data_IF_137994132864
#
_entry.id   IF_137994132864
#
_cell.length_a   1.000
_cell.length_b   1.000
_cell.length_c   1.000
_cell.angle_alpha   90.00
_cell.angle_beta   90.00
_cell.angle_gamma   90.00
#
_symmetry.space_group_name_H-M   'P 1'
#
loop_
_entity.id
_entity.type
_entity.pdbx_description
1 polymer ?
#
# COMPACT_ATOMS: atom_id res chain seq x y z
N UNK A 1 -16.24 -2.12 2.09
CA UNK A 1 -16.61 -1.70 0.95
C UNK A 1 -15.32 -2.15 0.09
N UNK A 2 -15.20 -2.02 -1.07
CA UNK A 2 -14.47 -2.94 -1.87
C UNK A 2 -14.24 -2.20 -3.30
N UNK A 3 -12.65 -1.95 -3.80
CA UNK A 3 -12.79 -1.07 -4.79
C UNK A 3 -11.66 -1.56 -5.63
N UNK A 4 -10.84 -1.43 -7.21
CA UNK A 4 -9.76 -1.75 -7.63
C UNK A 4 -9.22 -0.51 -7.86
N UNK A 5 -7.90 -0.08 -7.56
CA UNK A 5 -7.24 1.04 -7.71
C UNK A 5 -6.19 0.84 -9.57
N UNK A 6 -6.58 0.98 -10.23
CA UNK A 6 -5.85 1.06 -11.67
C UNK A 6 -4.70 1.39 -11.67
N UNK A 7 -3.62 0.93 -11.05
CA UNK A 7 -2.18 1.27 -11.03
C UNK A 7 -1.24 0.55 -10.88
N UNK A 8 0.48 0.82 -11.36
CA UNK A 8 1.33 0.03 -11.17
C UNK A 8 1.55 -0.19 -9.68
N UNK A 9 1.51 -1.16 -8.81
CA UNK A 9 2.22 -1.28 -7.92
C UNK A 9 3.22 -0.91 -7.39
N UNK A 10 3.67 -0.41 -6.43
CA UNK A 10 4.94 0.57 -5.70
C UNK A 10 5.99 -0.96 -5.89
N UNK A 11 7.45 -1.19 -5.98
CA UNK A 11 8.48 -1.56 -5.66
C UNK A 11 9.29 -1.44 -5.07
N UNK A 12 9.19 -0.05 -4.57
CA UNK A 12 9.53 0.80 -3.25
C UNK A 12 9.14 0.78 -2.47
N UNK A 13 9.67 0.48 -1.03
CA UNK A 13 9.13 0.59 0.06
C UNK A 13 9.56 1.57 1.48
N UNK A 14 9.17 1.88 2.27
CA UNK A 14 9.64 2.73 3.28
C UNK A 14 11.17 2.10 3.73
N UNK A 15 11.34 0.80 3.60
CA UNK A 15 12.62 0.36 4.07
C UNK A 15 13.47 1.21 3.00
N UNK A 16 13.35 1.89 2.16
CA UNK A 16 14.32 1.98 1.17
C UNK A 16 15.09 3.58 1.62
N UNK A 17 14.55 3.86 2.67
CA UNK A 17 14.91 5.12 3.36
C UNK A 17 16.62 5.41 3.40
N UNK A 18 17.11 6.37 2.74
CA UNK A 18 18.82 6.89 3.04
C UNK A 18 18.98 7.55 4.06
N UNK A 19 20.43 8.09 3.93
CA UNK A 19 20.79 8.66 5.07
C UNK A 19 22.22 9.16 4.56
N UNK A 20 22.16 10.87 4.70
CA UNK A 20 23.48 11.57 4.37
C UNK A 20 23.31 12.19 5.61
N UNK A 21 24.57 12.74 5.13
CA UNK A 21 25.45 13.89 6.20
C UNK A 21 25.50 15.30 6.32
N UNK A 22 24.47 16.12 6.88
CA UNK A 22 24.58 17.57 6.40
C UNK A 22 25.04 18.60 8.42
N UNK A 23 26.07 18.81 8.23
CA UNK A 23 26.52 19.95 9.20
C UNK A 23 27.19 18.68 10.00
N UNK A 24 27.74 17.47 10.06
CA UNK A 24 27.93 16.68 10.49
C UNK A 24 27.15 15.65 11.34
N UNK A 25 25.82 16.20 11.10
CA UNK A 25 24.58 15.19 11.87
C UNK A 25 24.31 14.37 10.55
N UNK A 26 23.94 13.16 10.67
CA UNK A 26 22.93 12.20 10.54
C UNK A 26 21.95 12.74 9.86
N UNK A 27 21.26 12.59 8.44
CA UNK A 27 20.03 13.00 7.92
C UNK A 27 19.36 12.27 7.10
N UNK A 28 18.19 11.21 7.69
CA UNK A 28 17.34 10.62 7.05
C UNK A 28 16.23 11.06 6.26
N UNK A 29 16.11 10.65 4.92
CA UNK A 29 15.45 10.86 3.75
C UNK A 29 14.64 10.18 3.39
N UNK A 30 13.14 10.49 2.78
CA UNK A 30 12.55 9.61 1.78
C UNK A 30 13.68 9.30 0.46
N UNK A 31 13.97 8.54 -0.44
CA UNK A 31 14.15 8.60 -1.71
C UNK A 31 13.03 9.15 -2.93
N UNK A 32 13.64 9.81 -3.52
CA UNK A 32 12.47 10.35 -5.07
C UNK A 32 11.28 9.53 -4.93
N UNK A 33 12.20 8.20 -5.43
CA UNK A 33 11.00 6.68 -5.79
C UNK A 33 9.71 6.53 -4.59
N UNK A 34 10.13 6.48 -3.69
CA UNK A 34 9.25 6.31 -2.33
C UNK A 34 8.58 7.30 -1.89
N UNK A 35 8.56 8.95 -2.23
CA UNK A 35 8.25 9.82 -2.32
C UNK A 35 6.67 9.73 -3.68
N UNK A 36 7.61 9.41 -4.48
CA UNK A 36 6.49 9.31 -5.91
C UNK A 36 5.45 8.81 -5.46
N UNK A 37 6.11 7.38 -4.85
CA UNK A 37 5.23 6.31 -5.20
C UNK A 37 3.71 6.44 -3.78
N UNK A 38 4.34 7.07 -3.24
CA UNK A 38 3.34 7.44 -1.71
C UNK A 38 1.98 8.15 -2.54
N UNK A 39 2.96 9.30 -2.87
CA UNK A 39 1.92 10.61 -3.75
C UNK A 39 0.99 9.98 -4.58
N UNK A 40 1.12 8.76 -5.43
CA UNK A 40 0.48 7.76 -6.46
C UNK A 40 -0.54 7.40 -5.73
N UNK A 41 -0.25 6.68 -4.77
CA UNK A 41 -0.97 5.82 -3.71
C UNK A 41 -2.21 6.79 -2.91
N UNK A 42 -1.38 7.82 -2.26
CA UNK A 42 -2.63 8.91 -1.46
C UNK A 42 -3.27 9.62 -2.62
N UNK A 43 -3.23 9.60 -3.64
CA UNK A 43 -4.11 10.30 -4.99
C UNK A 43 -5.18 9.17 -5.30
N UNK A 44 -4.64 8.23 -5.73
CA UNK A 44 -5.68 7.16 -6.15
C UNK A 44 -6.83 6.80 -5.07
N UNK A 45 -6.32 6.44 -3.34
CA UNK A 45 -6.83 6.09 -2.02
C UNK A 45 -7.40 7.55 -2.30
N UNK A 46 -7.41 8.81 -2.43
CA UNK A 46 -7.99 10.13 -2.15
C UNK A 46 -9.29 9.78 -2.67
N UNK A 47 -9.87 9.30 -3.71
CA UNK A 47 -10.90 9.26 -5.06
C UNK A 47 -12.05 8.16 -4.82
N UNK A 48 -11.32 6.94 -3.61
CA UNK A 48 -12.09 6.06 -2.96
C UNK A 48 -11.91 5.97 -1.41
N UNK A 49 -11.96 7.19 -0.46
CA UNK A 49 -11.98 7.66 0.94
C UNK A 49 -13.49 7.08 1.39
N UNK A 50 -14.00 6.50 2.14
CA UNK A 50 -15.35 6.67 2.43
C UNK A 50 -15.57 7.98 3.23
N UNK A 51 -17.11 8.18 3.04
CA UNK A 51 -17.36 9.44 3.69
C UNK A 51 -17.19 10.07 5.20
N UNK A 52 -17.05 9.00 5.68
CA UNK A 52 -16.61 9.24 7.29
C UNK A 52 -15.32 8.03 7.84
N UNK A 53 -14.18 8.31 8.12
CA UNK A 53 -13.03 7.13 8.43
C UNK A 53 -14.14 6.58 9.07
N UNK A 54 -13.51 4.82 9.08
CA UNK A 54 -13.99 3.74 10.04
C UNK A 54 -13.44 4.26 11.76
N UNK A 55 -14.33 3.54 12.26
CA UNK A 55 -14.02 3.91 14.10
C UNK A 55 -14.27 2.33 14.89
N UNK A 56 -14.13 1.16 14.38
CA UNK A 56 -14.58 -0.06 14.26
C UNK A 56 -13.32 -0.83 13.97
N UNK A 57 -13.27 -1.73 14.97
CA UNK A 57 -12.04 -2.95 14.28
C UNK A 57 -13.00 -3.67 12.92
N UNK A 58 -12.21 -3.39 11.87
CA UNK A 58 -12.01 -3.79 10.43
C UNK A 58 -11.42 -4.82 9.77
N UNK A 59 -11.68 -5.78 8.98
CA UNK A 59 -10.65 -6.42 8.12
C UNK A 59 -10.11 -5.90 7.22
N UNK A 60 -9.39 -6.12 6.55
CA UNK A 60 -9.04 -5.59 5.49
C UNK A 60 -7.97 -6.60 4.48
N UNK A 61 -8.70 -6.57 3.26
CA UNK A 61 -8.05 -7.29 1.91
C UNK A 61 -7.80 -6.43 0.96
N UNK A 62 -6.46 -7.23 0.96
CA UNK A 62 -5.28 -6.54 -0.27
C UNK A 62 -4.73 -7.35 -1.05
N UNK A 63 -4.68 -7.15 -2.39
CA UNK A 63 -4.68 -7.98 -3.50
C UNK A 63 -3.35 -7.10 -4.60
N UNK A 64 -2.33 -7.04 -4.37
CA UNK A 64 -1.19 -6.78 -5.07
C UNK A 64 -1.20 -7.26 -6.09
N UNK A 65 -1.09 -6.69 -7.66
CA UNK A 65 -1.39 -7.28 -9.08
C UNK A 65 -0.12 -6.36 -9.45
N UNK A 66 0.79 -7.14 -9.66
CA UNK A 66 1.74 -6.44 -10.72
C UNK A 66 2.05 -7.11 -11.51
N UNK A 67 2.96 -6.40 -12.99
CA UNK A 67 2.52 -6.10 -14.67
C UNK A 67 3.29 -7.77 -14.23
N UNK A 68 2.51 -8.68 -15.04
CA UNK A 68 2.96 -10.12 -15.26
C UNK A 68 4.58 -10.35 -16.17
N UNK A 69 4.80 -9.32 -17.20
CA UNK A 69 5.57 -9.45 -18.13
C UNK A 69 5.77 -11.03 -18.78
N UNK A 70 6.82 -11.42 -18.63
CA UNK A 70 7.08 -13.08 -18.75
C UNK A 70 6.39 -14.21 -18.05
N UNK A 71 5.81 -13.47 -16.94
CA UNK A 71 5.14 -14.50 -15.51
C UNK A 71 3.62 -14.78 -16.54
N UNK A 72 2.67 -15.81 -15.71
CA UNK A 72 1.52 -16.03 -16.16
C UNK A 72 0.58 -15.18 -15.40
N UNK A 73 -0.50 -14.58 -16.23
CA UNK A 73 -1.57 -14.26 -15.18
C UNK A 73 -2.41 -14.86 -14.12
N UNK A 74 -2.30 -14.43 -13.02
CA UNK A 74 -2.59 -14.80 -11.87
C UNK A 74 -1.58 -15.64 -10.85
N UNK A 75 -0.47 -16.06 -11.46
CA UNK A 75 0.79 -16.65 -10.91
C UNK A 75 1.17 -15.68 -9.73
N UNK A 76 1.07 -16.23 -8.57
CA UNK A 76 1.93 -15.68 -7.33
C UNK A 76 3.04 -14.98 -7.48
N UNK A 77 3.23 -13.92 -7.32
CA UNK A 77 4.89 -13.38 -6.93
C UNK A 77 5.33 -13.39 -5.37
N UNK A 78 6.70 -14.20 -6.05
CA UNK A 78 7.83 -14.97 -4.72
C UNK A 78 8.80 -14.11 -5.16
N UNK A 79 8.70 -13.00 -5.31
CA UNK A 79 9.91 -11.92 -5.25
C UNK A 79 9.33 -10.81 -4.34
N UNK A 80 10.97 -9.70 -4.16
CA UNK A 80 10.32 -8.45 -3.37
C UNK A 80 9.38 -7.35 -4.28
N UNK A 81 8.94 -7.02 -3.54
CA UNK A 81 8.95 -6.43 -2.37
C UNK A 81 7.77 -7.41 -1.29
N UNK A 82 8.17 -7.46 -0.29
CA UNK A 82 7.65 -8.04 0.73
C UNK A 82 6.35 -7.52 1.11
N UNK A 83 4.90 -8.54 1.74
CA UNK A 83 3.82 -7.95 1.67
C UNK A 83 3.54 -6.97 2.95
N UNK A 84 4.81 -7.34 4.16
CA UNK A 84 4.47 -6.71 5.41
C UNK A 84 5.05 -4.86 5.05
N UNK A 85 6.02 -5.05 4.03
CA UNK A 85 6.52 -3.83 3.71
C UNK A 85 5.46 -2.93 2.72
N UNK A 86 5.16 -3.51 1.54
CA UNK A 86 3.76 -3.25 1.02
C UNK A 86 2.76 -2.60 1.87
N UNK A 87 2.30 -3.42 2.75
CA UNK A 87 1.09 -3.47 3.88
C UNK A 87 1.72 -2.19 4.66
N UNK A 88 2.29 -2.14 5.08
CA UNK A 88 2.94 -0.57 5.98
C UNK A 88 2.62 0.57 4.82
N UNK A 89 3.66 0.46 4.22
CA UNK A 89 3.30 1.53 3.16
C UNK A 89 1.93 1.97 2.61
N UNK A 90 0.83 1.03 2.27
CA UNK A 90 -0.55 1.68 1.62
C UNK A 90 -1.26 1.69 3.03
N UNK A 91 -0.77 1.06 4.49
CA UNK A 91 -1.72 1.59 5.54
C UNK A 91 -1.16 2.88 5.91
N UNK A 92 0.01 3.47 6.05
CA UNK A 92 0.01 4.41 6.20
C UNK A 92 -0.62 5.52 5.33
N UNK A 93 -0.73 5.33 4.33
CA UNK A 93 -1.57 6.28 3.12
C UNK A 93 -2.89 6.59 3.17
N UNK A 94 -3.44 5.35 4.02
CA UNK A 94 -4.89 5.11 4.10
C UNK A 94 -5.35 5.81 5.27
N UNK A 95 -4.43 5.83 5.96
CA UNK A 95 -4.05 7.02 7.31
C UNK A 95 -4.55 7.93 7.49
N UNK A 96 -3.89 8.95 5.95
CA UNK A 96 -3.49 9.98 5.90
C UNK A 96 -4.37 10.53 5.02
N UNK A 97 -5.03 9.99 4.14
CA UNK A 97 -6.12 10.15 3.48
C UNK A 97 -7.64 10.19 4.08
N UNK A 98 -7.48 9.49 5.40
CA UNK A 98 -8.80 9.35 6.20
C UNK A 98 -9.43 8.16 6.16
N UNK A 99 -8.94 7.21 5.82
CA UNK A 99 -9.67 5.76 5.50
C UNK A 99 -10.35 5.50 7.23
N UNK A 100 -9.46 5.72 8.02
CA UNK A 100 -9.36 5.80 9.52
C UNK A 100 -8.56 6.85 10.05
N UNK A 101 -8.77 7.03 11.52
CA UNK A 101 -7.70 7.80 12.30
C UNK A 101 -6.63 7.05 12.66
N UNK A 102 -6.57 5.32 12.53
CA UNK A 102 -5.09 4.95 13.02
C UNK A 102 -5.23 3.81 12.48
N UNK A 103 -4.04 2.79 11.74
CA UNK A 103 -4.30 1.53 11.31
C UNK A 103 -4.48 0.23 12.34
N UNK A 104 -4.47 0.65 13.93
CA UNK A 104 -5.00 0.17 14.96
C UNK A 104 -6.03 -0.72 14.71
N UNK A 105 -6.95 -0.36 13.93
CA UNK A 105 -8.04 -0.72 13.63
C UNK A 105 -8.34 -2.09 12.95
N UNK A 106 -7.26 -1.98 11.75
CA UNK A 106 -7.22 -3.19 11.72
C UNK A 106 -6.45 -4.40 12.47
N UNK A 107 -7.52 -5.46 12.47
CA UNK A 107 -7.56 -6.28 13.64
C UNK A 107 -7.41 -7.79 12.95
N UNK A 108 -7.52 -7.84 11.12
CA UNK A 108 -7.71 -8.75 10.71
C UNK A 108 -6.97 -8.73 9.28
N UNK A 109 -6.10 -8.84 8.55
CA UNK A 109 -5.45 -8.87 7.37
C UNK A 109 -5.19 -9.76 6.58
N UNK A 110 -5.43 -9.82 5.19
CA UNK A 110 -4.96 -10.94 4.19
C UNK A 110 -4.52 -9.87 3.27
N UNK A 111 -3.07 -10.68 2.51
CA UNK A 111 -2.82 -9.51 1.69
C UNK A 111 -1.61 -11.21 0.81
N UNK A 112 -2.29 -10.58 -0.32
CA UNK A 112 -1.70 -11.33 -1.97
C UNK A 112 -0.89 -10.81 -2.68
N UNK A 113 0.01 -11.64 -2.98
CA UNK A 113 1.00 -10.83 -4.47
C UNK A 113 0.80 -11.89 -5.75
N UNK A 114 0.57 -11.28 -7.10
CA UNK A 114 0.14 -12.03 -8.03
C UNK A 114 0.83 -11.14 -8.89
N UNK A 115 1.45 -11.61 -10.58
CA UNK A 115 1.65 -11.43 -11.52
C UNK A 115 0.35 -11.11 -12.29
N UNK A 116 -0.30 -10.05 -12.98
CA UNK A 116 -1.39 -10.10 -13.44
C UNK A 116 -1.04 -9.34 -14.73
N UNK A 117 -1.80 -9.47 -15.55
CA UNK A 117 -2.18 -8.81 -16.92
C UNK A 117 -2.86 -7.59 -17.38
N UNK A 118 -4.14 -7.18 -15.56
CA UNK A 118 -4.39 -6.15 -15.26
C UNK A 118 -3.69 -5.81 -14.16
N UNK A 119 -2.24 -4.54 -14.15
CA UNK A 119 -1.94 -4.11 -12.57
C UNK A 119 -3.07 -3.59 -12.10
N UNK A 120 -2.82 -3.23 -10.85
CA UNK A 120 -4.02 -2.86 -10.01
C UNK A 120 -3.71 -3.29 -8.39
N UNK A 121 -4.39 -2.54 -7.52
CA UNK A 121 -4.55 -2.96 -6.56
C UNK A 121 -6.22 -3.28 -6.23
N UNK A 122 -6.16 -4.68 -5.33
CA UNK A 122 -7.66 -4.68 -5.28
C UNK A 122 -7.53 -4.67 -3.62
N UNK A 123 -8.63 -3.74 -2.93
CA UNK A 123 -8.71 -3.73 -1.52
C UNK A 123 -10.26 -3.50 -1.37
N UNK A 124 -10.22 -4.58 -0.18
CA UNK A 124 -11.86 -4.29 0.21
C UNK A 124 -11.86 -4.54 1.75
N UNK A 125 -12.34 -3.77 2.17
CA UNK A 125 -12.56 -3.34 3.95
C UNK A 125 -13.81 -3.39 4.49
N UNK A 126 -13.95 -4.05 5.70
CA UNK A 126 -15.52 -4.95 6.47
C UNK A 126 -15.36 -4.60 7.80
N UNK A 127 -16.40 -3.84 8.37
CA UNK A 127 -16.40 -3.95 9.79
C UNK A 127 -16.61 -5.07 10.56
N UNK A 128 -15.74 -5.55 11.79
CA UNK A 128 -16.01 -6.81 12.47
C UNK A 128 -16.88 -6.37 13.55
N UNK A 129 -17.47 -7.33 13.99
CA UNK A 129 -18.31 -7.63 15.06
C UNK A 129 -17.39 -7.55 16.49
#
# INVERSE_FOLDING_TARGET
>A
MKFFMAMKPPTVTHQEKQVRVVNGKPVFYEPAELRNARAKLRANLASQKPLSPYDRPVELVVTWCFPRGKHRDGEYRATKPDTDNLQKLLKDCMTEVGFWKDDCLVCREIVEKFWAEIPGIYIRIEELT
#
